data_IF_772271667125
#
_entry.id   IF_772271667125
#
_cell.length_a   1.000
_cell.length_b   1.000
_cell.length_c   1.000
_cell.angle_alpha   90.00
_cell.angle_beta   90.00
_cell.angle_gamma   90.00
#
_symmetry.space_group_name_H-M   'P 1'
#
loop_
_entity.id
_entity.type
_entity.pdbx_description
1 polymer ?
#
# COMPACT_ATOMS: atom_id res chain seq x y z
N UNK A 1 5.46 -20.70 -10.97
CA UNK A 1 5.47 -19.93 -10.42
C UNK A 1 4.38 -18.72 -11.24
N UNK A 2 5.07 -18.18 -11.74
CA UNK A 2 4.27 -16.64 -12.40
C UNK A 2 3.40 -16.67 -13.60
N UNK A 3 3.98 -17.81 -14.62
CA UNK A 3 2.85 -18.33 -15.03
C UNK A 3 1.41 -18.51 -15.07
N UNK A 4 1.78 -19.72 -13.68
CA UNK A 4 0.12 -19.67 -13.21
C UNK A 4 -0.30 -19.05 -12.43
N UNK A 5 0.08 -17.83 -11.48
CA UNK A 5 0.05 -16.67 -11.04
C UNK A 5 -0.94 -15.89 -12.26
N UNK A 6 -0.20 -15.53 -13.33
CA UNK A 6 -1.11 -14.93 -14.56
C UNK A 6 -2.53 -15.61 -14.95
N UNK A 7 -2.22 -17.04 -15.29
CA UNK A 7 -3.38 -17.73 -15.22
C UNK A 7 -4.61 -17.34 -14.59
N UNK A 8 -4.19 -17.74 -12.89
CA UNK A 8 -5.28 -17.92 -12.08
C UNK A 8 -5.95 -16.01 -11.74
N UNK A 9 -4.72 -15.02 -12.03
CA UNK A 9 -5.13 -13.30 -11.96
C UNK A 9 -6.60 -13.33 -13.41
N UNK A 10 -6.06 -13.91 -14.30
CA UNK A 10 -6.60 -13.41 -15.36
C UNK A 10 -8.41 -14.17 -15.00
N UNK A 11 -8.14 -15.31 -14.77
CA UNK A 11 -9.79 -16.06 -14.32
C UNK A 11 -10.33 -15.24 -12.99
N UNK A 12 -9.74 -15.19 -12.25
CA UNK A 12 -10.70 -14.27 -11.64
C UNK A 12 -10.76 -12.70 -11.80
N UNK A 13 -10.07 -12.23 -12.56
CA UNK A 13 -10.70 -10.70 -13.04
C UNK A 13 -11.88 -11.31 -14.30
N UNK A 14 -11.67 -12.50 -14.84
CA UNK A 14 -12.73 -12.76 -15.89
C UNK A 14 -14.70 -12.69 -14.46
N UNK A 15 -13.92 -13.48 -13.76
CA UNK A 15 -15.02 -13.94 -12.49
C UNK A 15 -15.72 -12.51 -11.89
N UNK A 16 -14.79 -11.39 -11.22
CA UNK A 16 -15.10 -10.56 -10.89
C UNK A 16 -15.46 -9.43 -11.53
N UNK A 17 -15.77 -9.67 -13.18
CA UNK A 17 -16.32 -8.69 -14.18
C UNK A 17 -17.56 -8.96 -14.07
N UNK A 18 -17.79 -10.04 -14.22
CA UNK A 18 -19.46 -10.60 -13.93
C UNK A 18 -19.83 -10.86 -12.95
N UNK A 19 -18.99 -10.30 -11.44
CA UNK A 19 -19.65 -10.60 -10.36
C UNK A 19 -21.38 -10.11 -9.99
N UNK A 20 -22.34 -10.94 -9.61
CA UNK A 20 -23.75 -10.67 -9.46
C UNK A 20 -24.01 -10.25 -8.22
N UNK A 21 -22.93 -9.90 -7.35
CA UNK A 21 -23.12 -9.63 -5.51
C UNK A 21 -21.87 -9.38 -5.06
N UNK A 22 -22.12 -8.58 -4.19
CA UNK A 22 -20.69 -7.81 -3.28
C UNK A 22 -19.99 -8.92 -2.97
N UNK A 23 -20.77 -9.88 -2.29
CA UNK A 23 -19.88 -11.62 -1.89
C UNK A 23 -18.94 -12.07 -2.91
N UNK A 24 -19.54 -12.67 -4.05
CA UNK A 24 -19.12 -12.84 -5.28
C UNK A 24 -17.85 -11.84 -5.81
N UNK A 25 -18.05 -10.95 -5.97
CA UNK A 25 -16.83 -9.94 -5.96
C UNK A 25 -15.83 -9.80 -4.84
N UNK A 26 -16.04 -9.76 -3.87
CA UNK A 26 -14.87 -10.08 -2.64
C UNK A 26 -14.27 -10.93 -2.86
N UNK A 27 -15.19 -12.28 -3.17
CA UNK A 27 -14.41 -13.79 -3.12
C UNK A 27 -13.19 -13.83 -4.59
N UNK A 28 -13.81 -13.41 -5.33
CA UNK A 28 -13.00 -12.80 -7.10
C UNK A 28 -11.71 -12.07 -6.58
N UNK A 29 -11.52 -11.21 -6.06
CA UNK A 29 -10.80 -10.44 -5.46
C UNK A 29 -9.75 -10.50 -4.45
N UNK A 30 -10.56 -11.61 -3.61
CA UNK A 30 -9.08 -12.58 -2.62
C UNK A 30 -8.46 -13.44 -3.52
N UNK A 31 -9.25 -14.22 -4.60
CA UNK A 31 -8.68 -14.90 -5.44
C UNK A 31 -7.13 -14.47 -6.25
N UNK A 32 -7.93 -13.12 -6.84
CA UNK A 32 -6.88 -12.73 -7.21
C UNK A 32 -5.72 -11.88 -6.72
N UNK A 33 -5.84 -11.34 -5.19
CA UNK A 33 -5.36 -10.86 -4.21
C UNK A 33 -4.08 -12.31 -4.04
N UNK A 34 -4.53 -13.84 -3.93
CA UNK A 34 -3.81 -14.85 -4.33
C UNK A 34 -3.05 -14.64 -5.17
N UNK A 35 -2.98 -14.51 -6.37
CA UNK A 35 -2.70 -14.36 -8.00
C UNK A 35 -1.56 -13.60 -7.83
N UNK A 36 -1.95 -12.07 -7.56
CA UNK A 36 -1.02 -11.26 -7.47
C UNK A 36 0.56 -11.62 -6.60
N UNK A 37 -0.24 -12.48 -5.28
CA UNK A 37 1.11 -12.56 -4.52
C UNK A 37 1.70 -13.69 -5.28
N UNK A 38 1.39 -14.24 -6.39
CA UNK A 38 2.43 -15.31 -7.06
C UNK A 38 3.25 -14.42 -7.86
N UNK A 39 2.60 -13.43 -8.61
CA UNK A 39 2.96 -13.09 -9.75
C UNK A 39 4.11 -11.58 -9.27
N UNK A 40 3.65 -11.01 -8.44
CA UNK A 40 4.70 -9.45 -7.84
C UNK A 40 5.92 -10.04 -7.83
N UNK A 41 6.08 -10.84 -6.53
CA UNK A 41 7.45 -11.35 -6.39
C UNK A 41 8.29 -12.01 -7.13
N UNK A 42 7.46 -12.46 -8.54
CA UNK A 42 8.11 -13.88 -9.02
C UNK A 42 8.72 -12.77 -10.21
N UNK A 43 8.32 -11.63 -10.51
CA UNK A 43 8.66 -10.22 -11.70
C UNK A 43 10.03 -9.99 -11.09
N UNK A 44 10.32 -9.51 -9.85
CA UNK A 44 11.34 -9.38 -9.23
C UNK A 44 12.61 -10.10 -8.96
N UNK A 45 12.28 -11.66 -8.57
CA UNK A 45 12.99 -12.58 -8.44
C UNK A 45 13.66 -13.02 -10.41
N UNK A 46 12.97 -12.59 -11.34
CA UNK A 46 13.51 -12.88 -12.59
C UNK A 46 14.71 -12.15 -13.16
N UNK A 47 14.45 -10.72 -12.20
CA UNK A 47 15.66 -9.81 -13.02
C UNK A 47 17.11 -10.19 -13.16
N UNK A 48 17.74 -10.80 -11.86
CA UNK A 48 18.87 -10.91 -11.56
C UNK A 48 19.04 -12.53 -12.05
N UNK A 49 18.15 -13.07 -12.60
CA UNK A 49 18.77 -14.14 -13.47
C UNK A 49 18.49 -14.01 -14.85
N UNK A 50 18.16 -12.69 -15.63
CA UNK A 50 18.34 -12.09 -16.61
C UNK A 50 19.84 -10.98 -17.04
N UNK A 51 19.73 -10.43 -16.04
CA UNK A 51 20.98 -9.52 -16.20
C UNK A 51 22.16 -9.94 -15.61
N UNK A 52 22.85 -10.42 -15.72
CA UNK A 52 24.23 -11.09 -14.73
C UNK A 52 24.76 -9.86 -14.19
N UNK A 53 25.14 -8.93 -15.52
CA UNK A 53 25.47 -7.60 -15.02
C UNK A 53 25.13 -6.40 -14.06
N UNK A 54 25.96 -6.06 -13.19
CA UNK A 54 25.01 -5.33 -12.17
C UNK A 54 24.71 -3.94 -12.64
N UNK A 55 25.31 -3.17 -13.84
CA UNK A 55 24.64 -2.59 -14.19
C UNK A 55 23.48 -2.27 -14.72
N UNK A 56 23.87 -3.18 -15.58
CA UNK A 56 22.20 -4.02 -16.59
C UNK A 56 21.03 -4.29 -15.50
N UNK A 57 21.18 -4.99 -14.38
CA UNK A 57 20.56 -5.23 -13.46
C UNK A 57 19.84 -3.96 -12.92
N UNK A 58 20.69 -3.20 -12.15
CA UNK A 58 20.26 -1.88 -11.44
C UNK A 58 19.43 -1.17 -12.83
N UNK A 59 19.59 -0.60 -14.14
CA UNK A 59 18.46 -0.39 -14.94
C UNK A 59 17.59 -1.06 -15.17
N UNK A 60 17.22 -2.42 -14.81
CA UNK A 60 15.95 -3.63 -15.04
C UNK A 60 15.48 -2.99 -13.95
N UNK A 61 15.76 -2.97 -12.87
CA UNK A 61 15.18 -2.85 -11.53
C UNK A 61 14.50 -1.43 -11.86
N UNK A 62 15.46 -0.47 -12.31
CA UNK A 62 14.96 0.52 -12.15
C UNK A 62 13.44 0.85 -13.09
N UNK A 63 13.65 0.06 -14.18
CA UNK A 63 12.64 0.31 -14.98
C UNK A 63 11.44 -0.34 -14.56
N UNK A 64 11.55 -1.36 -13.78
CA UNK A 64 10.74 -2.17 -13.14
C UNK A 64 9.40 -1.06 -11.75
N UNK A 65 10.47 -0.49 -11.21
CA UNK A 65 10.28 0.37 -10.15
C UNK A 65 9.29 1.54 -11.04
N UNK A 66 10.09 2.19 -12.00
CA UNK A 66 8.90 3.37 -12.46
C UNK A 66 7.84 2.91 -13.68
N UNK A 67 7.25 1.27 -13.50
CA UNK A 67 5.96 0.90 -14.38
C UNK A 67 5.06 0.97 -13.70
N UNK A 68 6.20 0.75 -12.02
CA UNK A 68 4.96 0.23 -11.02
C UNK A 68 4.24 1.52 -10.80
N UNK A 69 5.19 2.43 -10.66
CA UNK A 69 5.02 3.81 -10.27
C UNK A 69 4.02 4.72 -10.78
N UNK A 70 4.22 4.41 -12.30
CA UNK A 70 3.36 4.92 -13.50
C UNK A 70 2.15 3.97 -13.46
N UNK A 71 2.04 2.72 -13.29
CA UNK A 71 0.43 1.98 -13.31
C UNK A 71 -0.29 2.65 -12.28
N UNK A 72 0.61 3.07 -10.77
CA UNK A 72 -0.35 3.70 -10.00
C UNK A 72 -0.66 5.22 -10.05
N UNK A 73 0.03 5.79 -11.14
CA UNK A 73 -0.43 7.19 -11.43
C UNK A 73 -1.39 7.19 -12.30
N UNK A 74 -1.32 5.94 -13.20
CA UNK A 74 -2.46 5.86 -14.59
C UNK A 74 -3.52 5.35 -13.97
N UNK A 75 -3.47 4.26 -13.15
CA UNK A 75 -4.81 3.61 -12.55
C UNK A 75 -6.29 4.26 -12.74
N UNK A 76 -5.92 5.52 -11.38
CA UNK A 76 -7.55 6.04 -11.58
C UNK A 76 -7.99 6.74 -12.90
N UNK A 77 -7.18 7.40 -13.65
CA UNK A 77 -7.21 7.84 -14.90
C UNK A 77 -8.00 6.57 -15.86
N UNK A 78 -7.21 5.54 -15.92
CA UNK A 78 -7.65 4.07 -16.85
C UNK A 78 -9.05 3.85 -16.50
N UNK A 79 -9.13 3.44 -14.93
CA UNK A 79 -10.27 3.15 -14.57
C UNK A 79 -11.72 4.04 -14.57
N UNK A 80 -11.15 5.59 -14.37
CA UNK A 80 -12.24 6.06 -15.10
C UNK A 80 -12.71 6.31 -16.27
N UNK A 81 -11.36 6.19 -17.03
CA UNK A 81 -12.02 6.30 -18.46
C UNK A 81 -12.89 5.05 -18.92
N UNK A 82 -12.57 3.85 -18.39
CA UNK A 82 -13.21 2.51 -18.75
C UNK A 82 -15.01 2.54 -18.20
N UNK A 83 -15.04 3.40 -16.78
CA UNK A 83 -15.92 3.69 -16.47
C UNK A 83 -17.03 4.87 -16.93
N UNK A 84 -16.13 5.37 -17.48
CA UNK A 84 -16.92 6.33 -18.44
C UNK A 84 -18.14 5.68 -19.77
N UNK A 85 -17.24 5.05 -20.40
CA UNK A 85 -17.44 4.09 -22.04
C UNK A 85 -18.27 3.10 -21.61
N UNK A 86 -17.75 2.46 -20.58
CA UNK A 86 -18.51 0.73 -20.73
C UNK A 86 -18.77 0.51 -19.04
N UNK A 87 -19.23 -0.64 -18.97
CA UNK A 87 -20.01 -0.98 -17.50
C UNK A 87 -18.71 -1.54 -16.63
N UNK A 88 -18.61 -1.27 -15.21
CA UNK A 88 -17.87 -1.35 -14.20
C UNK A 88 -17.11 -2.73 -14.34
N UNK A 89 -17.35 -3.68 -14.75
CA UNK A 89 -16.44 -4.76 -14.85
C UNK A 89 -16.03 -4.78 -16.04
N UNK A 90 -15.49 -3.79 -16.89
CA UNK A 90 -14.91 -3.51 -17.92
C UNK A 90 -13.32 -3.29 -16.93
N UNK A 91 -13.44 -2.30 -15.59
CA UNK A 91 -12.23 -2.27 -14.91
C UNK A 91 -11.05 -3.48 -14.57
N UNK A 92 -11.93 -5.20 -14.16
CA UNK A 92 -11.89 -6.23 -14.06
C UNK A 92 -10.64 -7.09 -15.53
N UNK A 93 -12.28 -6.36 -16.55
CA UNK A 93 -11.78 -6.97 -17.81
C UNK A 93 -10.43 -6.55 -18.63
N UNK A 94 -10.25 -5.11 -18.83
CA UNK A 94 -8.96 -5.08 -19.37
C UNK A 94 -7.86 -5.64 -18.42
N UNK A 95 -7.81 -6.36 -17.72
CA UNK A 95 -6.67 -7.12 -17.05
C UNK A 95 -6.37 -8.22 -18.08
N UNK A 96 -7.25 -8.94 -18.43
CA UNK A 96 -7.12 -9.99 -19.69
C UNK A 96 -6.59 -9.94 -20.79
N UNK A 97 -6.46 -9.17 -21.74
CA UNK A 97 -5.84 -9.12 -22.66
C UNK A 97 -4.09 -8.68 -22.15
N UNK A 98 -4.18 -7.49 -20.89
CA UNK A 98 -2.69 -7.50 -20.79
C UNK A 98 -2.12 -9.02 -20.39
N UNK A 99 -3.12 -9.77 -19.73
CA UNK A 99 -1.88 -10.79 -18.63
C UNK A 99 -2.22 -11.84 -19.93
N UNK A 100 -2.84 -12.02 -21.23
CA UNK A 100 -2.58 -12.77 -22.35
C UNK A 100 -1.61 -12.43 -22.94
N UNK A 101 -1.02 -10.90 -23.11
CA UNK A 101 0.30 -10.83 -23.81
C UNK A 101 1.12 -11.08 -22.71
N UNK A 102 1.18 -10.73 -21.44
CA UNK A 102 2.32 -11.22 -20.46
C UNK A 102 2.44 -12.69 -20.56
N UNK A 103 1.20 -13.46 -20.58
CA UNK A 103 1.97 -14.94 -20.52
C UNK A 103 2.44 -15.33 -21.87
N UNK A 104 2.14 -14.48 -22.89
CA UNK A 104 3.01 -14.80 -24.51
C UNK A 104 4.33 -14.59 -24.35
N UNK A 105 4.61 -13.57 -24.01
CA UNK A 105 5.79 -12.61 -23.69
C UNK A 105 7.02 -13.75 -22.47
N UNK A 106 6.24 -13.87 -21.55
CA UNK A 106 6.63 -15.15 -20.52
C UNK A 106 7.37 -16.05 -21.11
N UNK A 107 6.45 -16.48 -22.04
CA UNK A 107 6.44 -18.22 -22.54
C UNK A 107 7.50 -17.94 -23.20
N UNK A 108 8.10 -16.50 -24.06
CA UNK A 108 8.90 -16.74 -24.96
C UNK A 108 10.19 -15.90 -24.87
N UNK A 109 10.14 -15.09 -23.50
CA UNK A 109 11.58 -14.36 -23.05
C UNK A 109 11.90 -14.69 -22.04
N UNK A 110 11.05 -15.16 -20.83
CA UNK A 110 11.70 -15.37 -19.67
C UNK A 110 12.00 -17.20 -19.47
N UNK A 111 13.29 -17.01 -19.41
CA UNK A 111 14.05 -18.60 -19.31
C UNK A 111 13.58 -19.32 -17.79
N UNK A 112 13.47 -20.56 -17.71
CA UNK A 112 13.14 -21.43 -17.00
C UNK A 112 13.90 -21.43 -15.63
N UNK A 113 13.43 -20.73 -14.56
CA UNK A 113 14.63 -20.68 -13.64
C UNK A 113 13.79 -21.40 -12.57
N UNK A 114 14.43 -22.85 -12.03
CA UNK A 114 14.36 -23.44 -10.26
C UNK A 114 15.29 -23.31 -9.38
N UNK A 115 15.00 -22.84 -8.26
CA UNK A 115 16.05 -23.03 -7.47
C UNK A 115 16.32 -24.63 -7.40
N UNK A 116 17.42 -24.80 -7.10
CA UNK A 116 18.19 -26.69 -6.86
C UNK A 116 17.82 -26.65 -5.66
N UNK A 117 17.80 -25.90 -4.69
CA UNK A 117 17.39 -26.33 -2.97
C UNK A 117 15.96 -25.32 -2.59
N UNK A 118 14.87 -25.80 -3.44
CA UNK A 118 13.49 -24.66 -2.84
C UNK A 118 13.44 -25.04 -1.17
N UNK A 119 13.61 -24.23 -0.86
CA UNK A 119 13.23 -24.11 0.94
C UNK A 119 11.61 -24.34 1.04
N UNK A 120 11.53 -25.40 2.25
CA UNK A 120 9.96 -25.44 2.64
C UNK A 120 9.47 -24.51 3.02
N UNK A 121 8.63 -24.45 1.75
CA UNK A 121 6.80 -23.60 2.22
C UNK A 121 6.35 -23.44 3.48
N UNK A 122 6.24 -22.48 4.49
CA UNK A 122 6.03 -22.19 5.29
C UNK A 122 4.56 -21.99 5.42
N UNK A 123 3.86 -23.14 5.42
CA UNK A 123 1.92 -22.97 5.18
C UNK A 123 1.65 -22.65 6.54
N UNK A 124 2.27 -22.64 7.63
CA UNK A 124 1.08 -22.52 8.84
C UNK A 124 1.77 -20.57 9.04
N UNK A 125 2.71 -20.51 8.86
CA UNK A 125 2.72 -19.10 8.88
C UNK A 125 2.32 -18.42 7.95
N UNK A 126 1.87 -18.58 6.56
CA UNK A 126 1.03 -18.02 5.61
C UNK A 126 -0.32 -18.13 5.78
N UNK A 127 -0.90 -19.10 5.96
CA UNK A 127 -1.94 -18.94 6.80
C UNK A 127 -2.70 -18.15 8.41
N UNK A 128 -1.71 -18.44 8.88
CA UNK A 128 -1.94 -17.80 10.74
C UNK A 128 -1.99 -16.04 10.04
N UNK A 129 -0.87 -15.68 9.44
CA UNK A 129 -0.89 -14.54 8.96
C UNK A 129 -1.79 -13.88 8.03
N UNK A 130 -2.40 -14.56 7.01
CA UNK A 130 -3.88 -14.04 6.31
C UNK A 130 -4.91 -14.37 6.77
N UNK A 131 -5.05 -15.40 8.09
CA UNK A 131 -6.37 -15.10 8.32
C UNK A 131 -6.22 -14.01 9.75
N UNK A 132 -5.22 -13.98 10.52
CA UNK A 132 -4.98 -13.33 11.76
C UNK A 132 -5.06 -11.31 10.83
N UNK A 133 -4.47 -11.08 9.59
CA UNK A 133 -4.78 -10.06 8.89
C UNK A 133 -5.93 -9.65 7.99
N UNK A 134 -6.29 -10.72 7.61
CA UNK A 134 -8.14 -10.76 7.10
C UNK A 134 -8.80 -10.56 8.08
N UNK A 135 -8.94 -11.49 9.52
CA UNK A 135 -9.82 -11.22 10.41
C UNK A 135 -9.81 -9.49 10.69
N UNK A 136 -8.22 -9.15 11.17
CA UNK A 136 -8.41 -7.76 11.83
C UNK A 136 -9.10 -7.15 10.75
N UNK A 137 -8.46 -6.50 9.09
CA UNK A 137 -9.30 -5.88 8.63
C UNK A 137 -10.78 -5.69 8.87
N UNK A 138 -11.40 -7.06 8.41
CA UNK A 138 -12.43 -7.44 8.17
C UNK A 138 -13.57 -6.62 9.58
N UNK A 139 -12.79 -6.69 10.61
CA UNK A 139 -13.50 -6.65 12.05
C UNK A 139 -13.43 -5.32 12.03
N UNK A 140 -12.08 -4.23 11.55
CA UNK A 140 -12.48 -2.99 11.79
C UNK A 140 -13.48 -2.50 10.59
N UNK A 141 -13.23 -3.33 9.40
CA UNK A 141 -14.98 -2.57 8.48
C UNK A 141 -15.97 -2.70 8.63
N UNK A 142 -16.18 -3.72 9.63
CA UNK A 142 -17.53 -3.90 9.87
C UNK A 142 -17.94 -3.09 11.62
N UNK A 143 -17.13 -3.23 12.50
CA UNK A 143 -17.24 -2.53 13.78
C UNK A 143 -18.16 -1.42 13.54
N UNK A 144 -17.57 -0.26 12.21
CA UNK A 144 -19.14 0.74 12.97
C UNK A 144 -20.03 0.26 12.21
N UNK A 145 -20.96 -0.96 11.62
CA UNK A 145 -22.31 -1.11 11.79
C UNK A 145 -22.51 -2.02 12.79
N UNK A 146 -21.90 -2.99 13.20
CA UNK A 146 -22.22 -3.48 14.58
C UNK A 146 -21.65 -2.96 15.80
N UNK A 147 -20.87 -1.71 15.90
CA UNK A 147 -20.54 -1.19 17.15
C UNK A 147 -19.18 -1.96 17.97
N UNK A 148 -17.97 -0.53 17.90
CA UNK A 148 -17.13 -1.06 18.23
C UNK A 148 -16.59 -2.19 19.33
N UNK A 149 -17.36 -1.90 20.47
CA UNK A 149 -17.68 -2.90 21.71
C UNK A 149 -18.57 -4.07 21.45
N UNK A 150 -19.14 -3.76 20.40
CA UNK A 150 -20.47 -5.06 20.22
C UNK A 150 -19.42 -6.69 20.63
N UNK A 151 -20.28 -7.41 21.03
CA UNK A 151 -19.65 -9.39 21.36
C UNK A 151 -18.86 -9.26 19.48
N UNK A 152 -19.49 -9.08 18.82
CA UNK A 152 -19.18 -9.85 17.47
C UNK A 152 -17.54 -8.89 17.30
N UNK A 153 -17.82 -7.54 17.40
CA UNK A 153 -16.38 -6.82 17.12
C UNK A 153 -14.90 -7.63 18.02
N UNK A 154 -15.27 -7.31 19.13
CA UNK A 154 -14.67 -7.62 20.61
C UNK A 154 -14.32 -9.04 20.05
N UNK A 155 -15.10 -10.11 20.00
CA UNK A 155 -14.22 -11.52 19.19
C UNK A 155 -13.51 -11.52 18.07
N UNK A 156 -13.86 -10.66 17.39
CA UNK A 156 -13.22 -10.58 16.14
C UNK A 156 -11.54 -10.29 16.30
N UNK A 157 -11.62 -8.54 16.83
CA UNK A 157 -10.25 -8.57 16.97
C UNK A 157 -9.15 -9.43 18.57
N UNK A 158 -10.39 -10.08 18.87
CA UNK A 158 -9.43 -10.90 19.60
C UNK A 158 -8.79 -12.31 19.03
N UNK A 159 -9.67 -13.01 17.98
CA UNK A 159 -9.45 -13.95 17.09
C UNK A 159 -8.28 -13.63 16.57
N UNK A 160 -8.07 -12.25 15.72
CA UNK A 160 -7.10 -11.57 15.04
C UNK A 160 -6.04 -11.04 15.67
N UNK A 161 -5.78 -10.90 17.09
CA UNK A 161 -5.04 -10.75 17.93
C UNK A 161 -4.24 -12.35 18.10
N UNK A 162 -5.01 -13.20 18.43
CA UNK A 162 -4.47 -14.84 19.17
C UNK A 162 -3.69 -15.31 17.67
N UNK A 163 -4.58 -15.20 16.44
CA UNK A 163 -3.74 -15.44 15.09
C UNK A 163 -2.50 -15.02 14.73
N UNK A 164 -2.75 -13.57 15.03
CA UNK A 164 -1.14 -13.14 14.57
C UNK A 164 -0.13 -13.44 15.89
N UNK A 165 -1.31 -13.34 17.11
CA UNK A 165 0.25 -13.89 18.21
C UNK A 165 0.59 -15.55 17.91
N UNK A 166 0.06 -15.87 17.16
CA UNK A 166 0.25 -17.72 16.70
C UNK A 166 1.70 -17.66 15.94
N UNK A 167 0.94 -16.67 14.90
CA UNK A 167 2.37 -16.74 14.09
C UNK A 167 3.20 -15.97 14.17
N UNK A 168 3.41 -15.18 14.96
CA UNK A 168 4.64 -14.57 15.74
C UNK A 168 5.27 -15.84 16.28
N UNK A 169 5.00 -16.50 17.05
CA UNK A 169 5.75 -17.58 18.25
C UNK A 169 5.76 -18.38 17.07
N UNK A 170 4.99 -19.06 15.75
CA UNK A 170 5.58 -20.03 14.79
C UNK A 170 6.54 -19.41 14.50
N UNK A 171 6.65 -17.80 13.91
CA UNK A 171 8.02 -18.24 13.11
C UNK A 171 9.26 -17.73 13.73
N UNK A 172 9.42 -17.87 14.81
CA UNK A 172 10.26 -17.52 15.98
C UNK A 172 10.57 -18.45 15.90
N UNK A 173 9.83 -20.29 15.71
CA UNK A 173 10.54 -21.11 15.83
C UNK A 173 10.82 -22.06 15.09
N UNK A 174 10.08 -21.40 13.72
CA UNK A 174 10.15 -21.91 12.65
C UNK A 174 11.82 -22.43 11.70
N UNK A 175 12.53 -23.45 11.22
CA UNK A 175 13.54 -24.03 10.92
C UNK A 175 13.65 -22.57 9.49
N UNK A 176 12.00 -22.65 8.72
CA UNK A 176 12.25 -21.99 7.62
C UNK A 176 11.20 -20.58 7.47
N UNK A 177 11.35 -19.46 8.46
CA UNK A 177 10.31 -18.59 8.57
C UNK A 177 9.86 -17.74 6.87
N UNK A 178 8.36 -17.72 7.05
CA UNK A 178 8.03 -16.44 6.03
C UNK A 178 8.95 -15.11 6.30
N UNK A 179 8.78 -14.97 7.60
CA UNK A 179 9.29 -13.42 7.54
C UNK A 179 10.45 -13.63 9.32
N UNK A 180 11.25 -13.40 8.74
CA UNK A 180 12.27 -13.25 9.78
C UNK A 180 12.20 -12.59 11.30
N UNK A 181 11.21 -12.91 11.80
CA UNK A 181 10.78 -11.73 13.20
C UNK A 181 12.19 -10.97 14.03
N UNK A 182 13.01 -12.10 13.75
CA UNK A 182 14.17 -11.87 14.93
C UNK A 182 15.14 -9.92 14.32
N UNK A 183 14.81 -10.05 12.83
CA UNK A 183 15.12 -8.33 11.83
C UNK A 183 14.75 -7.09 12.91
N UNK A 184 13.40 -7.65 13.43
CA UNK A 184 12.65 -6.37 14.24
C UNK A 184 13.10 -6.11 15.64
N UNK A 185 13.76 -6.80 16.00
CA UNK A 185 15.13 -6.45 17.02
C UNK A 185 15.55 -5.02 16.57
N UNK A 186 16.24 -4.89 15.46
CA UNK A 186 17.26 -4.21 15.25
C UNK A 186 16.14 -2.87 15.02
N UNK A 187 16.36 -1.44 15.75
CA UNK A 187 15.47 -0.26 15.62
C UNK A 187 15.72 0.60 14.66
N UNK A 188 16.52 0.06 13.86
CA UNK A 188 16.83 1.05 12.80
C UNK A 188 15.47 0.29 11.09
N UNK A 189 15.31 -1.25 11.68
CA UNK A 189 14.44 -1.73 10.19
C UNK A 189 13.25 -1.47 10.98
N UNK A 190 12.78 -1.78 12.05
CA UNK A 190 10.88 -1.65 12.85
C UNK A 190 11.16 -0.15 12.70
N UNK A 191 11.52 0.97 12.40
CA UNK A 191 11.64 2.14 12.43
C UNK A 191 11.62 2.54 11.06
N UNK A 192 11.91 1.86 10.27
CA UNK A 192 11.76 1.81 8.64
C UNK A 192 10.98 0.99 8.31
N UNK A 193 10.65 0.09 8.82
CA UNK A 193 9.22 -0.64 8.23
C UNK A 193 8.07 -0.36 8.86
N UNK A 194 8.20 0.53 10.13
CA UNK A 194 6.81 1.05 10.21
C UNK A 194 6.60 2.37 9.54
N UNK A 195 7.83 3.06 9.24
CA UNK A 195 7.28 4.86 8.54
C UNK A 195 6.92 3.54 7.20
N UNK A 196 6.78 3.38 6.46
CA UNK A 196 6.82 2.32 5.34
C UNK A 196 5.49 2.40 5.14
N UNK A 197 5.10 1.27 6.65
CA UNK A 197 3.36 0.56 6.54
C UNK A 197 2.41 2.57 6.72
N UNK A 198 3.70 3.32 7.81
CA UNK A 198 2.43 4.63 8.30
C UNK A 198 2.47 5.60 6.94
N UNK A 199 3.50 5.27 5.95
CA UNK A 199 3.28 6.02 4.90
C UNK A 199 2.41 5.79 3.97
N UNK A 200 2.37 4.09 3.29
CA UNK A 200 0.96 3.38 2.53
C UNK A 200 -0.19 3.57 3.45
N UNK A 201 -0.19 3.25 5.12
CA UNK A 201 -1.66 3.51 5.64
C UNK A 201 -2.07 5.63 5.08
N UNK A 202 -1.23 6.30 4.92
CA UNK A 202 -1.28 7.75 4.55
C UNK A 202 -1.94 7.20 3.11
N UNK A 203 -0.98 6.79 2.09
CA UNK A 203 -1.36 6.58 0.44
C UNK A 203 -3.13 5.93 0.50
N UNK A 204 -3.33 5.27 1.05
CA UNK A 204 -4.17 4.72 0.55
C UNK A 204 -5.54 4.87 1.22
N UNK A 205 -5.61 5.54 2.56
CA UNK A 205 -6.41 6.23 2.77
C UNK A 205 -6.76 7.88 2.23
N UNK A 206 -5.84 8.52 1.71
CA UNK A 206 -5.84 9.30 0.96
C UNK A 206 -6.86 9.10 0.07
N UNK A 207 -6.12 8.04 -1.39
CA UNK A 207 -7.09 7.54 -1.93
C UNK A 207 -8.74 7.30 -1.91
N UNK A 208 -8.38 6.65 -0.78
CA UNK A 208 -9.84 6.21 -0.50
C UNK A 208 -10.72 7.94 -0.39
N UNK A 209 -10.24 8.25 0.41
CA UNK A 209 -10.85 9.74 1.03
C UNK A 209 -11.57 10.87 -0.24
N UNK A 210 -10.50 10.94 -0.92
CA UNK A 210 -10.68 11.89 -2.42
C UNK A 210 -11.41 11.42 -2.96
N UNK A 211 -11.04 10.28 -3.53
CA UNK A 211 -12.28 9.44 -4.39
C UNK A 211 -13.16 9.47 -4.14
N UNK A 212 -14.18 9.48 -2.84
CA UNK A 212 -15.40 9.58 -2.70
C UNK A 212 -15.49 11.21 -2.12
N UNK A 213 -14.66 11.89 -1.60
CA UNK A 213 -14.94 13.20 -1.60
C UNK A 213 -15.01 14.21 -3.50
N UNK A 214 -14.07 13.72 -4.14
CA UNK A 214 -14.77 14.23 -5.75
C UNK A 214 -15.99 13.28 -6.52
N UNK A 215 -16.30 12.31 -6.11
CA UNK A 215 -17.50 11.47 -7.12
C UNK A 215 -18.47 11.54 -6.03
N UNK A 216 -18.58 12.01 -4.85
CA UNK A 216 -19.86 11.76 -4.38
C UNK A 216 -20.36 13.44 -3.74
N UNK A 217 -19.55 14.32 -3.34
CA UNK A 217 -19.83 15.43 -2.61
C UNK A 217 -19.48 16.36 -4.23
N UNK A 218 -18.46 16.14 -4.64
CA UNK A 218 -18.46 17.27 -5.76
C UNK A 218 -19.37 17.25 -6.86
N UNK A 219 -19.36 15.63 -7.18
CA UNK A 219 -20.25 14.78 -7.76
C UNK A 219 -19.53 14.99 -9.56
N UNK A 220 -18.22 15.13 -9.19
CA UNK A 220 -17.45 14.70 -10.65
C UNK A 220 -17.25 12.92 -10.86
N UNK A 221 -17.61 12.69 -12.43
CA UNK A 221 -17.58 11.78 -13.03
C UNK A 221 -16.00 10.76 -12.61
N UNK A 222 -16.09 9.85 -12.67
CA UNK A 222 -14.61 8.44 -12.80
C UNK A 222 -13.47 9.12 -13.04
N UNK A 223 -13.87 9.63 -14.37
CA UNK A 223 -12.57 9.81 -15.19
C UNK A 223 -11.95 11.57 -14.45
N UNK A 224 -13.62 12.31 -14.57
CA UNK A 224 -12.48 13.49 -14.22
C UNK A 224 -12.33 13.64 -12.57
N UNK A 225 -12.53 12.70 -11.59
CA UNK A 225 -11.80 12.29 -10.40
C UNK A 225 -10.38 11.65 -10.10
N UNK A 226 -10.25 11.23 -11.62
CA UNK A 226 -9.00 10.28 -11.70
C UNK A 226 -7.82 11.17 -12.14
N UNK A 227 -8.48 12.02 -13.00
CA UNK A 227 -7.86 13.07 -13.64
C UNK A 227 -7.13 14.27 -12.42
N UNK A 228 -8.31 14.69 -11.67
CA UNK A 228 -7.95 15.56 -10.55
C UNK A 228 -6.98 14.99 -9.56
N UNK A 229 -6.58 13.30 -9.49
CA UNK A 229 -5.44 12.98 -8.89
C UNK A 229 -4.03 13.40 -9.16
N UNK A 230 -4.09 13.35 -10.63
CA UNK A 230 -2.81 13.40 -10.98
C UNK A 230 -1.52 14.44 -11.12
N UNK A 231 -1.80 15.51 -9.80
CA UNK A 231 -0.90 16.47 -9.33
C UNK A 231 -0.17 15.56 -8.38
N UNK A 232 -1.18 14.86 -7.55
CA UNK A 232 -0.60 14.32 -6.39
C UNK A 232 0.38 13.24 -7.14
N UNK A 233 -0.15 12.00 -7.83
CA UNK A 233 0.91 11.37 -8.67
C UNK A 233 1.93 11.93 -9.09
N UNK A 234 2.24 13.11 -10.24
CA UNK A 234 3.39 13.52 -10.71
C UNK A 234 4.17 14.03 -9.57
N UNK A 235 4.09 14.98 -8.06
CA UNK A 235 4.51 15.65 -7.25
C UNK A 235 5.28 14.30 -6.86
N UNK A 236 4.75 13.05 -6.26
CA UNK A 236 4.83 11.89 -5.84
C UNK A 236 6.69 11.43 -6.40
N UNK A 237 5.83 11.20 -7.63
CA UNK A 237 7.09 11.00 -8.71
C UNK A 237 8.23 11.66 -8.90
N UNK A 238 8.17 12.54 -8.65
CA UNK A 238 9.22 13.41 -9.17
C UNK A 238 10.01 13.72 -7.69
N UNK A 239 9.39 13.48 -6.48
CA UNK A 239 9.94 13.97 -5.29
C UNK A 239 10.65 13.00 -4.96
N UNK A 240 9.99 11.30 -5.72
CA UNK A 240 11.08 10.30 -4.66
C UNK A 240 12.52 10.27 -5.33
N UNK A 241 12.66 10.62 -6.69
CA UNK A 241 14.00 10.40 -6.89
C UNK A 241 14.83 11.42 -6.68
N UNK A 242 14.31 12.45 -6.82
CA UNK A 242 15.18 13.46 -5.56
C UNK A 242 15.15 13.59 -4.15
N UNK A 243 14.41 12.59 -3.49
CA UNK A 243 14.80 12.31 -2.19
C UNK A 243 16.23 11.92 -2.06
N UNK A 244 16.50 10.50 -3.28
CA UNK A 244 17.49 9.57 -3.11
C UNK A 244 18.67 10.51 -2.98
N UNK A 245 18.70 11.49 -4.08
CA UNK A 245 19.92 12.32 -4.24
C UNK A 245 20.27 13.24 -3.15
N UNK A 246 19.04 13.91 -2.46
CA UNK A 246 19.23 14.82 -0.98
C UNK A 246 19.43 13.45 -0.16
N UNK A 247 19.24 12.48 -0.06
CA UNK A 247 19.86 11.72 0.95
C UNK A 247 21.26 11.60 1.23
N UNK A 248 21.70 11.22 0.42
CA UNK A 248 23.63 11.66 0.47
C UNK A 248 23.82 12.95 1.10
N UNK A 249 23.06 13.90 1.33
CA UNK A 249 23.17 15.11 1.93
C UNK A 249 22.60 15.64 3.25
N UNK A 250 21.60 15.35 2.72
CA UNK A 250 20.81 15.73 4.29
C UNK A 250 20.36 14.12 4.94
N UNK A 251 20.83 13.35 4.57
CA UNK A 251 20.95 11.91 5.14
C UNK A 251 19.69 11.51 5.58
N UNK A 252 19.16 10.41 5.65
CA UNK A 252 18.27 9.59 5.98
C UNK A 252 16.94 9.80 7.05
N UNK A 253 17.47 10.10 8.08
CA UNK A 253 16.41 10.68 9.29
C UNK A 253 15.82 11.87 8.80
N UNK A 254 16.43 12.76 8.12
CA UNK A 254 15.75 14.17 7.92
C UNK A 254 14.95 14.07 7.19
N UNK A 255 15.19 13.16 5.75
CA UNK A 255 13.74 12.85 4.98
C UNK A 255 13.27 12.44 4.75
N UNK A 256 13.35 11.09 5.82
CA UNK A 256 12.12 10.23 6.02
C UNK A 256 11.34 10.84 7.13
N UNK A 257 11.96 11.24 8.33
CA UNK A 257 11.12 12.11 9.52
C UNK A 257 10.75 13.34 8.98
N UNK A 258 11.22 14.55 8.15
CA UNK A 258 10.72 15.37 7.42
C UNK A 258 9.65 15.48 6.59
N UNK A 259 9.83 14.13 5.56
CA UNK A 259 8.93 14.25 4.33
C UNK A 259 7.26 13.44 4.98
N UNK A 260 7.96 12.54 6.47
CA UNK A 260 6.43 12.50 7.06
C UNK A 260 5.58 13.41 7.84
N UNK A 261 6.44 14.20 8.73
CA UNK A 261 5.91 15.81 9.01
C UNK A 261 5.43 16.73 8.19
N UNK A 262 5.42 16.73 6.67
CA UNK A 262 5.65 17.03 5.73
C UNK A 262 3.83 16.58 4.70
N UNK A 263 4.14 15.82 5.20
CA UNK A 263 2.69 14.77 4.89
C UNK A 263 1.52 14.64 5.99
N UNK A 264 2.03 14.54 7.02
CA UNK A 264 1.01 15.21 8.12
C UNK A 264 0.84 16.82 7.69
N UNK A 265 1.49 17.56 7.85
CA UNK A 265 0.65 18.99 7.71
C UNK A 265 -0.20 19.46 6.61
N UNK A 266 0.36 18.17 4.88
CA UNK A 266 -0.97 18.28 3.84
C UNK A 266 -2.15 17.29 4.71
N UNK A 267 -2.15 16.98 5.36
CA UNK A 267 -3.58 16.26 6.03
C UNK A 267 -3.76 17.21 7.04
N UNK A 268 -3.48 17.92 8.15
CA UNK A 268 -4.00 19.00 8.63
C UNK A 268 -4.99 20.33 8.09
N UNK A 269 -3.98 20.56 7.19
CA UNK A 269 -4.78 21.74 5.87
C UNK A 269 -5.70 20.95 5.26
N UNK A 270 -5.22 19.34 5.07
CA UNK A 270 -6.82 19.17 4.32
C UNK A 270 -8.03 18.49 5.24
N UNK A 271 -7.89 18.37 6.55
CA UNK A 271 -8.79 18.71 6.98
C UNK A 271 -9.97 20.05 7.37
N UNK A 272 -9.36 20.64 7.18
CA UNK A 272 -10.11 22.39 6.61
C UNK A 272 -10.82 22.38 5.85
N UNK A 273 -11.16 21.45 4.66
CA UNK A 273 -11.77 21.41 3.43
C UNK A 273 -12.99 21.95 3.90
N UNK A 274 -14.04 22.34 2.57
CA UNK A 274 -15.33 22.30 2.96
C UNK A 274 -15.90 21.66 1.35
N UNK A 275 -17.20 21.78 1.39
CA UNK A 275 -17.74 21.02 0.39
C UNK A 275 -17.77 22.03 -1.04
N UNK A 276 -17.77 22.99 -0.71
CA UNK A 276 -16.85 24.16 -1.90
C UNK A 276 -15.52 24.53 -2.15
N UNK A 277 -14.56 23.73 -1.66
CA UNK A 277 -13.43 24.09 -1.55
C UNK A 277 -12.26 24.44 -2.64
N UNK A 278 -12.08 25.55 -3.41
CA UNK A 278 -11.29 25.72 -4.66
C UNK A 278 -10.74 24.07 -4.98
N UNK A 279 -10.79 23.47 -6.04
CA UNK A 279 -9.38 22.69 -6.52
C UNK A 279 -8.16 23.09 -6.67
N UNK A 280 -8.03 24.25 -7.65
CA UNK A 280 -6.71 24.41 -7.26
C UNK A 280 -5.87 25.49 -6.55
N UNK A 281 -6.60 26.47 -5.39
CA UNK A 281 -5.91 26.97 -4.56
C UNK A 281 -6.42 26.52 -2.94
N UNK A 282 -6.89 25.30 -3.03
CA UNK A 282 -7.04 24.49 -2.04
C UNK A 282 -6.55 23.28 -1.84
N UNK A 283 -7.14 22.36 -2.62
CA UNK A 283 -6.85 20.88 -2.90
C UNK A 283 -6.05 20.84 -3.33
N UNK A 284 -5.04 21.20 -4.46
CA UNK A 284 -4.23 21.10 -4.56
C UNK A 284 -2.86 21.36 -4.32
N UNK A 285 -2.72 22.28 -3.28
CA UNK A 285 -1.73 22.46 -2.23
C UNK A 285 -1.48 21.62 -1.13
N UNK A 286 -3.00 21.19 -0.56
CA UNK A 286 -2.88 19.95 -0.36
C UNK A 286 -2.26 18.79 -0.33
N UNK A 287 -3.22 18.29 -1.30
CA UNK A 287 -2.32 17.04 -2.59
C UNK A 287 -1.05 17.16 -2.25
N UNK A 288 -0.39 18.40 -2.79
CA UNK A 288 1.34 18.70 -2.98
C UNK A 288 2.13 18.39 -1.72
N UNK A 289 1.63 18.87 -0.68
CA UNK A 289 2.24 19.17 0.62
C UNK A 289 2.12 17.21 1.11
N UNK A 290 1.00 16.61 0.77
CA UNK A 290 0.95 15.53 0.87
C UNK A 290 1.92 14.81 0.09
N UNK A 291 1.83 14.72 -0.97
CA UNK A 291 2.42 13.66 -2.26
C UNK A 291 3.97 14.01 -2.23
N UNK A 292 4.56 15.49 -1.61
CA UNK A 292 5.79 15.70 -1.44
C UNK A 292 6.80 15.12 -0.29
N UNK A 293 5.85 14.89 0.89
CA UNK A 293 6.08 14.33 1.88
C UNK A 293 6.60 13.01 1.71
N UNK A 294 5.14 12.15 0.93
CA UNK A 294 5.70 11.08 0.78
C UNK A 294 6.45 10.41 0.10
N UNK A 295 7.14 11.21 -1.06
CA UNK A 295 7.64 10.71 -2.16
C UNK A 295 9.56 11.23 -1.38
N UNK A 296 9.36 11.96 -0.57
CA UNK A 296 10.35 12.67 0.24
C UNK A 296 11.09 11.28 1.35
N UNK A 297 10.13 10.44 1.93
CA UNK A 297 10.19 9.61 2.80
C UNK A 297 10.03 8.21 2.16
N UNK A 298 9.83 7.23 1.13
CA UNK A 298 9.27 6.14 0.68
C UNK A 298 10.60 5.59 0.09
N UNK A 299 11.57 6.37 -0.96
CA UNK A 299 12.57 5.80 -1.03
C UNK A 299 13.61 5.39 -0.10
N UNK A 300 14.08 6.79 0.46
CA UNK A 300 14.82 6.48 1.38
C UNK A 300 14.51 5.47 2.89
N UNK A 301 13.11 5.48 3.61
CA UNK A 301 12.80 4.01 4.37
C UNK A 301 12.57 2.71 3.45
N UNK A 302 12.76 2.73 2.08
CA UNK A 302 12.47 1.44 1.18
C UNK A 302 14.57 1.10 1.52
N UNK A 303 15.66 2.19 1.15
CA UNK A 303 16.85 1.70 1.38
C UNK A 303 17.47 1.73 2.48
N UNK A 304 16.80 2.72 3.70
CA UNK A 304 17.21 2.02 5.01
C UNK A 304 16.61 0.31 5.48
N UNK A 305 15.35 -0.16 5.09
CA UNK A 305 14.99 -1.42 5.69
C UNK A 305 16.22 -1.96 5.00
N UNK A 306 16.51 -2.13 3.26
CA UNK A 306 17.79 -3.14 2.84
C UNK A 306 18.82 -2.84 3.37
N UNK A 307 19.37 -1.81 3.84
CA UNK A 307 20.52 -1.29 4.22
C UNK A 307 21.04 -2.15 5.74
N UNK A 308 19.52 -2.35 6.45
CA UNK A 308 19.87 -3.01 8.16
C UNK A 308 20.55 -4.21 8.29
N UNK A 309 19.95 -4.97 6.87
CA UNK A 309 20.41 -6.20 6.58
C UNK A 309 21.64 -7.02 5.77
N UNK A 310 21.96 -7.46 6.15
CA UNK A 310 23.49 -8.84 5.60
C UNK A 310 22.86 -8.49 4.28
N UNK A 311 23.64 -7.89 3.39
CA UNK A 311 23.75 -8.34 1.63
C UNK A 311 22.97 -9.58 0.87
N UNK A 312 23.19 -11.00 2.15
CA UNK A 312 23.12 -12.46 1.40
C UNK A 312 21.34 -12.45 1.86
N UNK A 313 20.65 -11.49 2.80
CA UNK A 313 19.37 -11.41 3.39
C UNK A 313 18.27 -10.26 2.27
N UNK A 314 19.01 -9.64 1.46
CA UNK A 314 17.82 -8.49 0.75
C UNK A 314 16.82 -9.00 0.07
N UNK A 315 16.94 -10.43 -0.16
CA UNK A 315 15.57 -10.70 -0.82
C UNK A 315 14.55 -10.98 0.26
N UNK A 316 14.57 -11.02 1.30
CA UNK A 316 14.15 -10.97 2.33
C UNK A 316 13.41 -9.94 3.00
N UNK A 317 14.59 -8.54 2.93
CA UNK A 317 14.51 -7.43 3.03
C UNK A 317 13.89 -6.50 2.07
N UNK A 318 13.24 -6.93 0.52
CA UNK A 318 12.12 -6.65 -0.40
C UNK A 318 10.90 -7.46 0.29
N UNK A 319 11.05 -8.48 0.70
CA UNK A 319 9.93 -9.13 0.89
C UNK A 319 8.72 -8.42 1.92
N UNK A 320 9.60 -7.98 2.71
CA UNK A 320 9.39 -7.68 4.33
C UNK A 320 8.73 -5.95 3.93
N UNK A 321 9.78 -5.74 3.06
CA UNK A 321 8.78 -4.13 2.53
C UNK A 321 7.69 -4.03 1.50
N UNK A 322 7.60 -4.61 0.99
CA UNK A 322 6.49 -5.50 0.28
C UNK A 322 5.32 -5.26 1.14
N UNK A 323 5.42 -6.61 2.02
CA UNK A 323 4.16 -7.08 2.97
C UNK A 323 3.90 -5.54 3.54
N UNK A 324 4.75 -4.70 4.01
CA UNK A 324 4.64 -3.97 4.77
C UNK A 324 3.63 -2.56 4.55
N UNK A 325 4.05 -2.67 3.00
CA UNK A 325 3.72 -1.36 2.50
C UNK A 325 1.68 -2.41 1.63
N UNK A 326 1.91 -3.49 1.61
CA UNK A 326 0.49 -4.25 1.24
C UNK A 326 -0.43 -3.93 2.98
N UNK A 327 0.38 -4.15 3.93
CA UNK A 327 -0.46 -4.16 5.69
C UNK A 327 -0.70 -2.85 5.26
N UNK A 328 0.53 -1.91 5.55
CA UNK A 328 -0.30 -0.52 6.07
C UNK A 328 -1.34 -0.04 4.96
N UNK A 329 -1.46 -0.31 3.52
CA UNK A 329 -2.58 0.12 2.42
C UNK A 329 -3.62 -0.33 3.35
N UNK A 330 -3.72 -2.02 3.31
CA UNK A 330 -5.04 -2.73 3.82
C UNK A 330 -5.86 -2.10 5.52
N UNK A 331 -4.68 -1.36 6.20
CA UNK A 331 -5.06 -0.96 7.17
C UNK A 331 -5.58 0.55 6.98
N UNK A 332 -4.72 1.27 6.02
CA UNK A 332 -5.15 2.43 5.96
C UNK A 332 -6.26 2.67 5.61
N UNK A 333 -6.95 1.73 4.20
CA UNK A 333 -8.56 1.93 4.11
C UNK A 333 -9.26 1.08 4.97
N UNK A 334 -9.07 0.59 5.67
CA UNK A 334 -9.78 -0.44 6.49
C UNK A 334 -10.57 0.81 7.82
N UNK A 335 -9.50 1.24 8.56
CA UNK A 335 -9.14 2.31 9.65
C UNK A 335 -10.04 3.68 9.45
N UNK A 336 -9.11 4.10 8.09
CA UNK A 336 -9.76 5.80 7.76
C UNK A 336 -11.26 5.35 7.30
N UNK A 337 -11.68 4.47 6.26
CA UNK A 337 -13.11 4.51 6.04
C UNK A 337 -14.11 4.05 7.19
N UNK A 338 -13.19 3.09 8.42
CA UNK A 338 -14.49 2.85 9.68
C UNK A 338 -14.83 4.22 10.47
N UNK A 339 -13.56 4.84 10.63
CA UNK A 339 -13.71 6.09 11.11
C UNK A 339 -14.43 7.05 10.68
N UNK A 340 -14.73 7.77 9.58
CA UNK A 340 -15.04 8.19 8.43
C UNK A 340 -16.78 7.59 8.50
N UNK A 341 -16.77 6.48 7.95
CA UNK A 341 -17.86 6.07 8.21
C UNK A 341 -19.08 6.23 9.41
N UNK A 342 -18.18 6.32 10.54
CA UNK A 342 -18.64 5.99 11.86
C UNK A 342 -19.09 7.58 12.44
N UNK A 343 -18.27 8.57 12.22
CA UNK A 343 -18.38 10.26 12.31
C UNK A 343 -19.47 10.52 11.02
N UNK A 344 -19.39 9.96 9.86
CA UNK A 344 -20.79 10.37 9.07
C UNK A 344 -21.82 10.18 9.45
N UNK A 345 -22.29 8.65 9.70
CA UNK A 345 -23.04 7.71 10.23
C UNK A 345 -23.66 8.89 11.66
N UNK A 346 -22.96 9.38 12.92
CA UNK A 346 -23.26 10.34 13.67
C UNK A 346 -24.00 11.61 13.25
N UNK A 347 -23.24 12.14 12.57
CA UNK A 347 -23.41 13.46 12.17
C UNK A 347 -24.03 13.49 11.00
N UNK A 348 -24.66 12.34 10.28
CA UNK A 348 -25.98 12.19 9.44
C UNK A 348 -27.20 12.22 10.27
N UNK A 349 -27.33 11.76 11.30
CA UNK A 349 -27.68 11.27 12.41
C UNK A 349 -28.81 12.80 12.91
N UNK A 350 -27.73 13.52 13.49
CA UNK A 350 -28.44 14.43 13.89
C UNK A 350 -28.64 15.33 13.08
N UNK A 351 -28.23 15.60 11.70
CA UNK A 351 -28.50 16.46 10.56
C UNK A 351 -29.88 16.31 10.23
N UNK A 352 -30.41 15.01 9.98
CA UNK A 352 -31.66 14.78 9.72
C UNK A 352 -32.88 14.50 10.18
N UNK A 353 -32.47 14.47 11.56
CA UNK A 353 -33.61 14.28 12.66
C UNK A 353 -34.67 15.75 12.70
N UNK A 354 -34.14 16.51 11.99
CA UNK A 354 -34.95 17.87 12.15
C UNK A 354 -35.92 17.59 10.97
N UNK A 355 -35.42 17.40 9.88
CA UNK A 355 -36.17 16.57 8.58
C UNK A 355 -37.40 15.23 8.33
N UNK A 356 -37.62 14.85 9.49
CA UNK A 356 -38.32 13.87 10.30
C UNK A 356 -38.21 12.79 8.75
N UNK A 357 -37.50 12.46 8.65
CA UNK A 357 -37.01 11.20 7.32
C UNK A 357 -37.36 9.94 8.67
N UNK A 358 -38.15 9.13 7.94
CA UNK A 358 -38.29 7.95 8.50
C UNK A 358 -37.24 7.01 8.76
N UNK A 359 -37.12 6.18 9.57
CA UNK A 359 -36.15 5.61 10.04
C UNK A 359 -35.26 4.46 9.60
N UNK A 360 -36.30 3.90 8.44
CA UNK A 360 -35.65 2.70 7.80
C UNK A 360 -35.08 3.50 6.39
N UNK A 361 -35.41 4.59 6.40
CA UNK A 361 -34.40 5.61 4.79
C UNK A 361 -33.27 6.25 5.96
N UNK A 362 -33.60 6.40 7.00
CA UNK A 362 -32.10 6.95 7.66
C UNK A 362 -31.12 5.74 7.51
N UNK A 363 -31.18 4.80 8.07
CA UNK A 363 -30.67 3.41 8.23
C UNK A 363 -29.69 3.54 6.60
N UNK A 364 -30.65 3.41 6.10
CA UNK A 364 -29.72 2.75 4.35
C UNK A 364 -29.01 3.89 4.28
N UNK A 365 -29.32 5.19 4.45
CA UNK A 365 -28.24 6.65 4.17
C UNK A 365 -27.11 6.85 5.07
N UNK A 366 -27.58 5.93 6.67
CA UNK A 366 -26.31 6.11 7.11
C UNK A 366 -25.01 4.64 6.74
N UNK A 367 -25.77 4.11 5.84
CA UNK A 367 -24.72 2.82 5.61
C UNK A 367 -24.08 2.80 4.67
N UNK A 368 -24.17 4.03 3.62
CA UNK A 368 -23.71 4.60 2.33
C UNK A 368 -23.83 5.82 2.14
N UNK A 369 -22.99 6.70 1.98
CA UNK A 369 -22.96 8.06 1.70
C UNK A 369 -23.82 8.25 -0.21
N UNK A 370 -23.14 7.49 -1.18
CA UNK A 370 -24.11 7.24 -2.30
C UNK A 370 -25.53 6.86 -2.19
N UNK A 371 -26.05 5.87 -1.27
CA UNK A 371 -27.54 5.87 -1.25
C UNK A 371 -28.04 6.83 -0.32
N UNK A 372 -27.36 7.83 0.82
CA UNK A 372 -27.73 9.00 1.41
C UNK A 372 -28.16 9.99 -0.24
N UNK A 373 -27.31 10.38 -0.79
CA UNK A 373 -27.26 11.25 -1.95
C UNK A 373 -28.47 11.03 -2.91
N UNK A 374 -28.50 9.48 -2.92
CA UNK A 374 -29.91 9.33 -4.31
C UNK A 374 -31.20 9.02 -3.64
N UNK A 375 -31.08 8.82 -2.32
CA UNK A 375 -32.49 9.14 -0.96
C UNK A 375 -32.64 10.45 -1.28
N UNK A 376 -31.60 11.44 -1.03
CA UNK A 376 -31.93 13.25 -0.77
C UNK A 376 -32.77 13.41 -1.86
N UNK A 377 -31.87 12.96 -3.21
CA UNK A 377 -32.74 13.26 -4.34
C UNK A 377 -34.20 12.83 -4.96
N UNK A 378 -34.76 12.01 -4.15
CA UNK A 378 -36.00 11.56 -4.49
C UNK A 378 -36.77 11.95 -3.06
N UNK A 379 -36.50 12.90 -2.16
CA UNK A 379 -37.42 13.15 -1.25
C UNK A 379 -38.15 14.79 -2.04
N UNK A 380 -39.33 15.08 -1.59
CA UNK A 380 -39.89 16.09 -1.78
C UNK A 380 -38.97 17.41 -1.52
N UNK A 381 -39.09 18.90 -2.72
CA UNK A 381 -38.19 19.47 -3.14
C UNK A 381 -38.10 20.12 -2.22
N UNK A 382 -39.02 20.56 -0.54
CA UNK A 382 -38.88 21.49 -0.01
C UNK A 382 -38.12 20.89 1.03
N UNK A 383 -37.04 19.34 0.75
CA UNK A 383 -36.81 18.80 2.13
C UNK A 383 -35.01 18.01 1.63
N UNK A 384 -35.57 17.87 -0.16
CA UNK A 384 -34.25 17.43 -0.93
C UNK A 384 -33.29 18.34 -0.84
N UNK A 385 -33.31 19.44 -0.69
CA UNK A 385 -31.80 20.89 -1.21
C UNK A 385 -30.89 20.53 0.32
N UNK A 386 -31.97 20.52 2.00
CA UNK A 386 -31.35 20.37 2.89
C UNK A 386 -30.47 19.14 3.37
N UNK A 387 -31.40 18.01 2.44
CA UNK A 387 -31.14 16.82 3.35
C UNK A 387 -29.44 16.74 1.86
N UNK A 388 -29.57 16.77 0.90
CA UNK A 388 -28.47 17.05 0.34
C UNK A 388 -27.34 17.62 0.71
N UNK A 389 -27.35 19.04 1.59
CA UNK A 389 -26.50 19.92 2.39
C UNK A 389 -26.23 18.92 3.44
N UNK A 390 -26.88 18.40 4.23
CA UNK A 390 -26.35 17.51 5.23
C UNK A 390 -25.64 16.30 5.41
N UNK A 391 -25.85 15.45 3.96
CA UNK A 391 -24.74 14.32 3.47
C UNK A 391 -23.88 15.10 3.03
N UNK A 392 -23.39 15.89 2.44
CA UNK A 392 -22.03 17.17 2.38
C UNK A 392 -21.39 17.35 3.53
N UNK A 393 -22.29 18.07 4.54
CA UNK A 393 -21.75 18.40 5.64
C UNK A 393 -21.10 17.09 6.62
N UNK A 394 -21.80 15.98 6.62
CA UNK A 394 -21.75 14.68 7.43
C UNK A 394 -20.47 14.40 6.97
N UNK A 395 -20.26 14.14 5.63
CA UNK A 395 -19.39 13.55 4.70
C UNK A 395 -17.86 14.18 5.03
N UNK A 396 -17.93 15.65 5.22
CA UNK A 396 -17.03 16.79 5.36
C UNK A 396 -16.84 16.24 6.92
N UNK A 397 -17.26 16.30 7.80
CA UNK A 397 -16.96 15.62 9.22
C UNK A 397 -16.16 14.65 9.20
N UNK A 398 -16.58 13.22 9.03
CA UNK A 398 -16.21 12.55 8.52
C UNK A 398 -14.60 12.49 7.77
N UNK A 399 -14.74 13.03 7.00
CA UNK A 399 -13.14 13.55 6.01
C UNK A 399 -12.08 14.28 7.21
N UNK A 400 -12.77 15.33 7.51
CA UNK A 400 -11.96 15.87 8.80
C UNK A 400 -11.12 14.81 9.76
N UNK A 401 -11.95 14.06 10.86
CA UNK A 401 -11.83 13.16 11.22
C UNK A 401 -10.72 12.18 10.24
N UNK A 402 -10.59 11.59 9.68
CA UNK A 402 -10.15 10.75 8.54
C UNK A 402 -8.80 11.28 8.58
N UNK A 403 -8.61 12.28 7.84
CA UNK A 403 -7.44 12.89 8.03
C UNK A 403 -6.66 13.26 9.35
N UNK A 404 -7.10 13.29 10.47
CA UNK A 404 -6.57 13.33 11.58
C UNK A 404 -6.40 12.52 12.11
N UNK A 405 -6.73 10.99 11.98
CA UNK A 405 -6.09 9.70 11.77
C UNK A 405 -4.80 9.24 10.43
N UNK A 406 -4.93 9.78 9.74
CA UNK A 406 -3.44 10.35 9.16
C UNK A 406 -2.79 10.80 9.45
N UNK A 407 -2.60 11.90 9.61
CA UNK A 407 -1.78 12.99 10.35
C UNK A 407 -1.10 12.97 11.57
N UNK A 408 -1.69 11.83 12.45
CA UNK A 408 -1.40 11.09 13.85
C UNK A 408 -0.33 9.98 13.56
N UNK A 409 -0.87 9.44 12.57
CA UNK A 409 0.11 8.06 11.66
C UNK A 409 1.54 8.62 11.15
N UNK A 410 1.60 9.69 10.47
CA UNK A 410 2.32 10.42 9.84
C UNK A 410 3.69 10.96 10.95
N UNK A 411 2.56 11.49 11.74
CA UNK A 411 3.43 12.44 12.94
C UNK A 411 4.26 11.06 13.71
N UNK A 412 3.42 9.80 13.88
CA UNK A 412 4.11 8.89 14.65
C UNK A 412 5.71 8.09 13.95
N UNK A 413 5.05 8.41 12.30
CA UNK A 413 6.11 8.06 11.79
C UNK A 413 7.18 9.06 11.69
N UNK A 414 7.10 9.79 11.64
CA UNK A 414 8.15 11.07 11.80
C UNK A 414 8.92 10.64 12.80
N UNK A 415 8.21 10.95 13.73
CA UNK A 415 8.77 10.80 15.12
C UNK A 415 9.58 9.31 15.37
N UNK A 416 9.34 8.56 15.30
CA UNK A 416 9.98 6.99 14.73
C UNK A 416 11.21 7.24 14.03
N UNK A 417 11.05 8.23 12.84
CA UNK A 417 11.91 8.05 11.91
C UNK A 417 13.10 8.94 13.09
N UNK A 418 13.04 9.99 13.51
CA UNK A 418 13.47 10.89 13.98
C UNK A 418 14.24 10.48 15.43
N UNK A 419 14.04 9.47 16.12
CA UNK A 419 14.28 8.92 17.14
C UNK A 419 15.22 7.48 16.69
N UNK A 420 14.72 6.84 15.62
CA UNK A 420 15.65 5.29 15.52
C UNK A 420 16.66 5.23 13.85
N UNK A 421 16.04 6.16 13.13
CA UNK A 421 17.06 6.43 11.98
C UNK A 421 18.20 6.98 11.97
N UNK A 422 19.61 6.47 11.37
CA UNK A 422 20.32 7.28 11.18
C UNK A 422 20.57 8.67 10.76
N UNK A 423 21.42 9.27 11.09
CA UNK A 423 21.53 10.96 10.48
C UNK A 423 22.32 10.75 9.13
N UNK A 424 23.22 9.97 9.36
CA UNK A 424 23.99 9.20 7.74
C UNK A 424 24.11 8.26 7.87
N UNK A 425 24.26 7.35 6.83
CA UNK A 425 24.90 5.66 6.60
C UNK A 425 26.00 5.81 6.99
N UNK A 426 26.68 5.38 7.91
CA UNK A 426 28.22 5.36 8.11
C UNK A 426 28.69 4.27 7.06
N UNK A 427 29.41 4.32 5.99
CA UNK A 427 30.28 3.09 5.59
C UNK A 427 30.68 2.54 6.48
N UNK A 428 30.27 1.22 6.40
CA UNK A 428 30.72 0.30 6.92
C UNK A 428 32.29 -0.05 7.24
N UNK A 429 32.85 0.32 8.37
CA UNK A 429 34.11 0.84 8.41
C UNK A 429 35.04 -1.11 8.10
N UNK A 430 33.91 -2.07 8.02
CA UNK A 430 34.17 -3.28 8.25
C UNK A 430 33.63 -3.87 6.77
N UNK A 431 34.46 -3.63 5.72
CA UNK A 431 35.28 -3.97 4.40
C UNK A 431 36.42 -4.31 4.56
N UNK A 432 36.83 -4.32 5.66
CA UNK A 432 37.83 -5.68 6.05
C UNK A 432 37.46 -6.94 4.90
N UNK A 433 38.17 -7.34 3.83
CA UNK A 433 38.03 -7.97 3.32
C UNK A 433 38.86 -8.92 4.43
N UNK A 434 38.13 -9.99 4.74
CA UNK A 434 38.84 -11.20 5.28
C UNK A 434 39.17 -12.17 3.84
N UNK A 435 40.42 -11.40 3.86
CA UNK A 435 41.19 -11.79 2.27
C UNK A 435 41.35 -13.28 3.23
N UNK A 436 40.61 -14.95 2.60
CA UNK A 436 41.52 -15.97 2.79
C UNK A 436 42.82 -15.78 2.16
N UNK A 437 43.36 -16.28 3.05
CA UNK A 437 44.76 -15.91 2.60
C UNK A 437 44.84 -17.06 1.36
N UNK A 438 45.12 -16.68 0.66
CA UNK A 438 45.84 -17.07 -1.13
C UNK A 438 46.63 -18.47 -0.59
N UNK A 439 46.45 -18.89 -0.10
CA UNK A 439 47.38 -20.26 -0.45
C UNK A 439 48.26 -20.31 -1.19
N UNK A 440 49.67 -19.74 -0.71
CA UNK A 440 50.63 -19.66 -1.51
C UNK A 440 51.09 -21.12 -1.94
N UNK A 441 50.71 -21.13 -3.11
CA UNK A 441 51.37 -22.39 -4.14
C UNK A 441 52.81 -22.19 -3.66
N UNK A 442 53.58 -23.60 -3.06
CA UNK A 442 54.93 -23.90 -3.00
C UNK A 442 55.42 -23.56 -4.44
N UNK A 443 56.34 -22.49 -4.74
CA UNK A 443 57.17 -22.28 -6.01
C UNK A 443 58.24 -23.63 -5.61
N UNK A 444 58.00 -24.37 -7.13
CA UNK A 444 58.64 -25.44 -6.83
C UNK A 444 59.76 -25.62 -7.57
N UNK A 445 61.28 -25.13 -6.63
CA UNK A 445 62.51 -25.38 -6.54
C UNK A 445 62.96 -26.04 -8.09
N UNK A 446 63.16 -25.44 -9.25
CA UNK A 446 63.69 -26.57 -10.65
C UNK A 446 64.94 -26.36 -10.22
N UNK A 447 66.03 -27.61 -10.57
CA UNK A 447 66.95 -27.95 -10.03
C UNK A 447 67.80 -27.37 -11.16
N UNK A 448 68.89 -26.58 -11.00
CA UNK A 448 69.90 -26.18 -12.13
C UNK A 448 70.37 -27.50 -13.05
N UNK A 449 70.37 -27.58 -14.26
CA UNK A 449 71.06 -28.59 -15.61
C UNK A 449 72.11 -27.60 -15.13
N UNK A 450 73.22 -28.65 -14.82
CA UNK A 450 74.26 -28.37 -15.07
C UNK A 450 74.88 -28.86 -16.44
N UNK A 451 75.77 -28.66 -16.97
CA UNK A 451 76.73 -29.03 -18.14
C UNK A 451 76.64 -30.60 -18.68
N UNK A 452 76.80 -30.33 -20.15
CA UNK A 452 77.15 -31.14 -20.87
C UNK A 452 76.86 -31.32 -22.31
#
# INVERSE_FOLDING_TARGET
VLQAGLVLFAAASLVAAWAGSAHSLIGARGVMGVAAAMVYPSTLATVPQVFRDRQERAIAIGVWAGVSGLAIALGPVAGGALLRHFWWGSIFLVNVPVIVIALIAGALLVPESRDPEPGRFDLVGAVTSTLGIGLLVWTIIEAPGHGWASRTSVLGFVGAALLLTLFVVWEVRSQSPLLEIRFFRNPRFSAASATTAMAFFGLFGFIFMITLYFQIVIGWDALTAGLATLPYALIMGAMSPLAMVLTSRLGTKLLVGGGMAVSAAGFLLASRAQTDSPYWTFIVPCMALMAAGMGLATGPATDAILAALPAAKSGVGSAVNDTTREVGGALGVAVVGSVMSSWYADRLTELWTPLQVPRDVLGAAKDSVGAAMSISKQLPAAVSSPAISAVGDAFMEGLRVGCYVVAAACLLASIAAFLFLPAHDRPDPEGRHTGHPQARTPQSDRPAAADG
#
